data_IF_698690206632
#
_entry.id   IF_698690206632
#
_cell.length_a   1.000
_cell.length_b   1.000
_cell.length_c   1.000
_cell.angle_alpha   90.00
_cell.angle_beta   90.00
_cell.angle_gamma   90.00
#
_symmetry.space_group_name_H-M   'P 1'
#
loop_
_entity.id
_entity.type
_entity.pdbx_description
1 polymer ?
#
# COMPACT_ATOMS: atom_id res chain seq x y z
N UNK A 1 11.71 16.87 -3.46
CA UNK A 1 11.29 15.48 -2.60
C UNK A 1 11.15 14.17 -4.07
N UNK A 2 9.96 14.50 -4.59
CA UNK A 2 10.12 13.78 -6.35
C UNK A 2 11.10 13.85 -6.75
N UNK A 3 11.86 14.82 -6.67
CA UNK A 3 13.22 14.65 -7.12
C UNK A 3 13.91 13.60 -6.92
N UNK A 4 14.11 13.19 -5.50
CA UNK A 4 14.99 11.97 -4.93
C UNK A 4 14.59 10.60 -6.00
N UNK A 5 13.79 10.62 -6.30
CA UNK A 5 12.84 9.00 -6.95
C UNK A 5 13.97 9.58 -8.86
N UNK A 6 13.53 10.77 -9.16
CA UNK A 6 14.21 10.82 -10.67
C UNK A 6 15.55 11.05 -10.39
N UNK A 7 16.05 11.83 -9.75
CA UNK A 7 17.58 12.02 -9.39
C UNK A 7 18.18 11.62 -8.27
N UNK A 8 19.24 11.06 -8.13
CA UNK A 8 20.00 10.10 -7.61
C UNK A 8 19.78 8.56 -7.78
N UNK A 9 20.13 8.17 -6.78
CA UNK A 9 20.42 6.69 -6.59
C UNK A 9 19.29 5.40 -7.30
N UNK A 10 18.17 6.10 -6.80
CA UNK A 10 16.85 5.19 -7.65
C UNK A 10 16.88 5.53 -8.88
N UNK A 11 17.21 7.13 -9.58
CA UNK A 11 16.52 7.30 -10.97
C UNK A 11 17.37 6.40 -12.17
N UNK A 12 17.73 5.59 -12.00
CA UNK A 12 18.54 4.59 -12.60
C UNK A 12 17.48 3.03 -12.71
N UNK A 13 17.17 3.18 -11.79
CA UNK A 13 15.72 1.71 -11.26
C UNK A 13 14.61 2.33 -11.82
N UNK A 14 14.16 3.93 -11.68
CA UNK A 14 12.90 4.28 -11.96
C UNK A 14 12.77 4.27 -13.90
N UNK A 15 13.82 4.61 -14.43
CA UNK A 15 14.02 4.78 -15.85
C UNK A 15 14.21 3.16 -16.60
N UNK A 16 14.67 2.54 -16.03
CA UNK A 16 15.53 0.72 -16.62
C UNK A 16 14.35 -0.13 -15.94
N UNK A 17 13.48 0.31 -15.20
CA UNK A 17 12.49 -1.00 -14.47
C UNK A 17 11.18 -0.68 -14.44
N UNK A 18 10.09 -1.40 -15.59
CA UNK A 18 8.75 -0.68 -15.20
C UNK A 18 7.84 -1.33 -14.30
N UNK A 19 8.37 -2.34 -13.40
CA UNK A 19 7.71 -2.81 -12.56
C UNK A 19 7.54 -1.34 -11.49
N UNK A 20 8.99 -1.15 -11.22
CA UNK A 20 9.26 -0.29 -9.94
C UNK A 20 8.92 0.60 -10.41
N UNK A 21 8.57 1.26 -11.65
CA UNK A 21 8.38 2.40 -12.34
C UNK A 21 6.62 2.64 -11.86
N UNK A 22 5.78 1.60 -12.18
CA UNK A 22 4.63 1.60 -12.27
C UNK A 22 4.04 1.17 -10.35
N UNK A 23 5.00 0.20 -9.83
CA UNK A 23 4.41 0.63 -8.30
C UNK A 23 4.90 1.85 -7.59
N UNK A 24 5.91 2.89 -7.90
CA UNK A 24 6.29 4.02 -7.54
C UNK A 24 5.30 4.67 -8.20
N UNK A 25 4.69 5.20 -8.93
CA UNK A 25 4.10 6.06 -10.20
C UNK A 25 2.33 5.37 -8.98
N UNK A 26 2.17 4.26 -8.82
CA UNK A 26 0.50 4.07 -7.87
C UNK A 26 0.98 4.26 -6.73
N UNK A 27 1.85 4.17 -5.92
CA UNK A 27 2.08 4.47 -4.67
C UNK A 27 1.85 6.44 -4.52
N UNK A 28 2.38 7.04 -5.52
CA UNK A 28 2.65 8.66 -5.72
C UNK A 28 1.04 9.27 -5.53
N UNK A 29 -0.26 8.10 -6.82
CA UNK A 29 -1.09 8.10 -6.66
C UNK A 29 -1.70 8.86 -5.60
N UNK A 30 -1.74 7.73 -4.75
CA UNK A 30 -2.25 7.34 -3.56
C UNK A 30 -1.00 8.20 -2.34
N UNK A 31 -0.18 9.11 -2.80
CA UNK A 31 0.42 10.49 -1.58
C UNK A 31 0.64 11.40 -2.83
N UNK A 32 -0.14 12.17 -2.98
CA UNK A 32 -0.70 13.35 -3.59
C UNK A 32 0.51 14.21 -3.73
N UNK A 33 0.61 14.72 -2.50
CA UNK A 33 1.72 15.66 -1.52
C UNK A 33 3.30 14.80 -1.77
N UNK A 34 3.36 14.14 -1.91
CA UNK A 34 4.97 12.96 -2.22
C UNK A 34 5.70 13.42 -0.94
N UNK A 35 5.04 13.25 -0.23
CA UNK A 35 5.44 13.25 1.41
C UNK A 35 6.38 11.81 1.92
N UNK A 36 6.01 11.08 1.42
CA UNK A 36 6.34 9.35 1.81
C UNK A 36 7.22 8.70 0.29
N UNK A 37 7.97 9.58 0.35
CA UNK A 37 9.12 8.66 -1.51
C UNK A 37 9.40 7.42 -0.67
N UNK A 38 9.95 7.49 0.62
CA UNK A 38 10.58 6.00 0.97
C UNK A 38 10.00 5.01 1.11
N UNK A 39 8.46 5.08 1.54
CA UNK A 39 8.08 3.95 1.22
C UNK A 39 7.08 3.08 -0.24
N UNK A 40 6.97 4.76 -0.89
CA UNK A 40 6.93 4.24 -2.58
C UNK A 40 8.23 3.81 -2.78
N UNK A 41 9.49 4.00 -2.35
CA UNK A 41 10.66 3.69 -3.21
C UNK A 41 10.80 1.84 -2.44
N UNK A 42 10.34 1.68 -1.23
CA UNK A 42 10.46 0.53 -0.70
C UNK A 42 9.40 -0.26 -1.24
N UNK A 43 7.96 0.17 -1.46
CA UNK A 43 7.03 -0.75 -2.57
C UNK A 43 7.49 -1.06 -3.97
N UNK A 44 8.34 0.06 -4.36
CA UNK A 44 9.22 -0.56 -6.39
C UNK A 44 10.15 -1.39 -5.98
N UNK A 45 10.53 -1.63 -4.40
CA UNK A 45 11.99 -2.44 -4.58
C UNK A 45 11.07 -3.70 -4.05
N UNK A 46 10.27 -4.30 -3.14
CA UNK A 46 10.06 -5.33 -3.14
C UNK A 46 9.24 -5.73 -4.05
N UNK A 47 8.57 -5.41 -4.85
CA UNK A 47 7.35 -5.49 -6.40
C UNK A 47 8.63 -5.99 -7.12
N UNK A 48 9.68 -5.45 -7.52
CA UNK A 48 10.91 -6.04 -8.15
C UNK A 48 11.47 -7.53 -7.88
N UNK A 49 11.47 -7.29 -6.46
CA UNK A 49 12.17 -8.88 -5.90
C UNK A 49 11.32 -9.66 -6.07
N UNK A 50 10.04 -9.74 -6.49
CA UNK A 50 9.45 -10.70 -6.36
C UNK A 50 8.79 -10.82 -7.72
N UNK A 51 8.75 -10.06 -8.60
CA UNK A 51 8.52 -9.82 -10.09
C UNK A 51 6.89 -9.79 -10.43
N UNK A 52 6.33 -8.70 -8.96
CA UNK A 52 4.56 -8.69 -9.03
C UNK A 52 4.02 -7.74 -8.39
N UNK A 53 2.91 -7.25 -8.83
CA UNK A 53 2.65 -5.81 -9.05
C UNK A 53 1.00 -5.91 -10.05
N UNK A 54 0.01 -6.60 -8.60
CA UNK A 54 -1.61 -6.11 -9.08
C UNK A 54 -2.16 -5.39 -7.81
N UNK A 55 -2.72 -4.44 -8.18
CA UNK A 55 -3.21 -3.96 -7.03
C UNK A 55 -4.89 -4.40 -6.99
N UNK A 56 -5.31 -4.54 -5.93
CA UNK A 56 -6.74 -5.30 -6.12
C UNK A 56 -7.15 -4.48 -4.58
N UNK A 57 -9.05 -3.53 -5.25
CA UNK A 57 -9.53 -2.68 -4.55
C UNK A 57 -10.60 -4.08 -3.10
N UNK A 58 -10.44 -3.47 -2.17
CA UNK A 58 -11.14 -3.86 -0.81
C UNK A 58 -12.42 -3.77 -1.75
N UNK A 59 -12.96 -5.01 -1.29
CA UNK A 59 -14.24 -5.41 -1.77
C UNK A 59 -14.79 -6.37 -0.79
N UNK A 60 -14.24 -6.70 0.06
CA UNK A 60 -14.94 -7.44 1.06
C UNK A 60 -13.82 -7.97 2.64
N UNK A 61 -14.88 -7.85 3.32
CA UNK A 61 -14.02 -8.28 5.04
C UNK A 61 -13.05 -9.58 4.91
N UNK A 62 -12.07 -9.55 5.17
CA UNK A 62 -11.19 -10.54 5.06
C UNK A 62 -10.26 -10.76 3.70
N UNK A 63 -10.90 -9.80 3.47
CA UNK A 63 -9.43 -10.02 1.99
C UNK A 63 -8.10 -9.78 2.21
N UNK A 64 -7.49 -8.80 3.58
CA UNK A 64 -6.70 -8.19 3.66
C UNK A 64 -5.88 -9.03 4.98
N UNK A 65 -4.37 -9.38 4.77
CA UNK A 65 -3.67 -10.40 5.07
C UNK A 65 -2.66 -9.60 5.72
N UNK A 66 -1.80 -10.12 6.79
CA UNK A 66 -0.79 -9.24 7.59
C UNK A 66 0.59 -9.18 6.67
N UNK A 67 0.77 -8.32 6.73
CA UNK A 67 2.11 -7.99 5.78
C UNK A 67 2.15 -7.73 4.36
N UNK A 68 0.84 -7.68 3.99
CA UNK A 68 -0.16 -6.77 2.55
C UNK A 68 0.44 -5.19 3.14
N UNK A 69 0.67 -5.16 1.58
CA UNK A 69 1.08 -3.86 1.19
C UNK A 69 -0.31 -3.12 0.78
N UNK A 70 -1.16 -1.72 1.94
CA UNK A 70 -2.25 -1.34 1.42
C UNK A 70 -1.58 -0.10 0.52
N UNK A 71 -2.50 1.06 -0.53
CA UNK A 71 -2.81 1.47 -1.11
C UNK A 71 -3.76 2.24 -0.56
N UNK A 72 -3.53 3.18 0.39
CA UNK A 72 -4.79 3.82 1.22
C UNK A 72 -5.05 5.72 0.36
N UNK A 73 -6.63 6.00 0.18
CA UNK A 73 -6.69 6.89 -0.45
C UNK A 73 -7.90 7.28 1.09
N UNK A 74 -6.97 8.49 1.57
CA UNK A 74 -7.69 8.90 2.98
C UNK A 74 -8.88 9.86 2.17
N UNK A 75 -10.25 10.03 3.06
CA UNK A 75 -11.10 11.60 2.85
C UNK A 75 -10.21 12.93 3.15
N UNK A 76 -9.32 12.88 3.96
CA UNK A 76 -8.54 14.00 3.44
C UNK A 76 -7.50 13.71 3.18
N UNK A 77 -7.16 14.14 1.47
CA UNK A 77 -5.98 13.68 0.67
C UNK A 77 -4.35 14.32 1.11
N UNK A 78 -4.61 15.23 2.17
CA UNK A 78 -3.33 15.79 2.73
C UNK A 78 -2.75 14.62 4.07
N UNK A 79 -3.77 14.20 4.82
CA UNK A 79 -3.18 14.16 5.70
C UNK A 79 -3.42 12.74 5.93
N UNK A 80 -3.83 11.43 5.36
CA UNK A 80 -4.44 10.31 5.62
C UNK A 80 -3.78 9.22 4.31
N UNK A 81 -3.85 9.75 3.52
CA UNK A 81 -3.72 9.13 2.14
C UNK A 81 -2.05 8.68 2.12
N UNK A 82 -2.21 7.39 2.00
CA UNK A 82 -0.50 6.94 2.11
C UNK A 82 -0.39 5.47 1.73
N UNK A 83 0.85 4.91 1.37
CA UNK A 83 1.07 3.56 1.69
C UNK A 83 1.63 3.06 3.12
N UNK A 84 0.79 2.01 3.45
CA UNK A 84 1.65 1.11 4.49
C UNK A 84 1.25 -0.41 4.50
N UNK A 85 1.84 -0.85 5.32
CA UNK A 85 2.48 -2.56 5.39
C UNK A 85 1.32 -2.75 6.29
N UNK A 86 0.55 -3.83 6.95
CA UNK A 86 -0.56 -4.29 7.55
C UNK A 86 0.30 -4.76 8.91
N UNK A 87 0.67 -4.30 9.97
CA UNK A 87 1.65 -4.95 10.80
C UNK A 87 0.96 -5.74 11.67
N UNK A 88 -0.62 -5.84 11.70
CA UNK A 88 -1.67 -6.96 12.49
C UNK A 88 -2.80 -7.00 12.26
N UNK A 89 -3.49 -7.66 12.20
CA UNK A 89 -5.34 -7.85 11.90
C UNK A 89 -5.73 -8.51 13.33
N UNK A 90 -6.63 -7.33 13.96
CA UNK A 90 -7.72 -8.14 14.81
C UNK A 90 -9.36 -8.48 14.13
N UNK A 91 -9.85 -9.51 14.77
CA UNK A 91 -11.08 -9.88 14.46
C UNK A 91 -10.91 -10.40 12.93
N UNK A 92 -10.35 -10.76 12.25
CA UNK A 92 -9.90 -10.99 10.69
C UNK A 92 -10.75 -12.10 10.29
N UNK A 93 -11.66 -11.39 8.97
CA UNK A 93 -12.92 -12.10 8.51
C UNK A 93 -14.29 -12.14 9.21
N UNK A 94 -14.25 -11.05 10.57
CA UNK A 94 -15.23 -11.29 10.83
C UNK A 94 -15.86 -9.32 10.94
N UNK A 95 -17.11 -9.04 11.18
CA UNK A 95 -17.76 -7.57 10.98
C UNK A 95 -16.67 -6.90 11.65
N UNK A 96 -16.22 -6.81 12.68
CA UNK A 96 -14.98 -6.03 13.62
C UNK A 96 -14.01 -6.07 12.79
N UNK A 97 -13.47 -6.79 11.91
CA UNK A 97 -12.25 -6.57 11.48
C UNK A 97 -11.45 -5.42 11.28
N UNK A 98 -10.32 -5.24 12.28
CA UNK A 98 -9.74 -3.80 12.19
C UNK A 98 -7.79 -4.30 11.60
N UNK A 99 -7.90 -3.28 10.58
CA UNK A 99 -6.57 -3.60 10.46
C UNK A 99 -5.52 -2.12 10.76
N UNK A 100 -4.25 -3.04 11.78
CA UNK A 100 -3.63 -2.22 11.95
C UNK A 100 -2.28 -1.47 11.19
N UNK A 101 -1.84 -0.79 10.41
CA UNK A 101 -1.46 0.02 9.72
C UNK A 101 0.28 0.67 10.62
N UNK A 102 0.10 1.08 12.08
CA UNK A 102 0.77 1.52 12.68
C UNK A 102 0.41 1.69 13.90
N UNK A 103 1.27 0.22 14.35
CA UNK A 103 0.61 0.04 16.22
C UNK A 103 0.91 1.41 17.29
N UNK A 104 2.21 1.77 16.92
CA UNK A 104 2.96 2.93 17.59
C UNK A 104 2.53 4.47 18.00
N UNK A 105 1.81 4.54 16.96
CA UNK A 105 0.82 5.50 16.30
C UNK A 105 -0.85 5.45 16.14
N UNK A 106 -1.11 4.44 16.99
CA UNK A 106 -2.78 3.64 16.85
C UNK A 106 -3.33 3.68 15.77
N UNK A 107 -2.88 4.00 14.08
CA UNK A 107 -3.26 4.15 12.94
C UNK A 107 -4.08 2.54 12.71
N UNK A 108 -5.40 2.64 12.26
CA UNK A 108 -6.02 1.40 12.02
C UNK A 108 -7.42 1.90 11.19
N UNK A 109 -7.76 1.11 10.94
CA UNK A 109 -9.63 1.50 10.57
C UNK A 109 -10.19 -0.46 10.38
N UNK A 110 -11.38 0.06 10.59
CA UNK A 110 -12.54 -1.19 10.37
C UNK A 110 -13.01 -1.53 8.43
N UNK A 111 -12.28 -2.72 8.33
CA UNK A 111 -12.78 -2.51 6.53
C UNK A 111 -14.17 -2.77 6.48
N UNK A 112 -15.03 -2.86 7.46
CA UNK A 112 -16.65 -3.11 7.63
C UNK A 112 -16.92 -1.74 7.54
N UNK A 113 -16.08 -0.54 8.19
CA UNK A 113 -16.33 0.95 7.92
C UNK A 113 -15.85 1.64 6.36
N UNK A 114 -14.96 0.79 5.78
CA UNK A 114 -14.35 1.37 4.57
C UNK A 114 -15.28 0.90 3.24
N UNK A 115 -15.79 -0.03 3.81
CA UNK A 115 -16.98 -0.90 2.81
C UNK A 115 -18.16 0.31 3.00
N UNK A 116 -18.55 0.66 4.04
CA UNK A 116 -19.85 1.03 4.58
C UNK A 116 -19.41 2.92 3.98
N UNK A 117 -18.48 3.34 3.86
CA UNK A 117 -17.97 4.64 3.32
C UNK A 117 -17.84 5.76 4.46
N UNK A 118 -17.73 5.08 5.77
CA UNK A 118 -17.77 5.51 7.13
C UNK A 118 -16.72 5.77 8.08
N UNK A 119 -15.46 5.05 7.46
CA UNK A 119 -13.77 5.31 7.56
C UNK A 119 -13.40 6.41 7.22
N UNK A 120 -12.18 6.79 8.00
CA UNK A 120 -11.05 7.58 7.36
C UNK A 120 -10.97 7.10 5.98
N UNK A 121 -10.57 6.30 5.89
CA UNK A 121 -9.91 5.88 4.60
C UNK A 121 -11.18 5.46 3.78
N UNK A 122 -10.82 6.23 2.70
CA UNK A 122 -11.96 6.57 1.47
C UNK A 122 -12.02 5.06 0.86
N UNK A 123 -10.17 4.90 0.33
CA UNK A 123 -10.50 3.71 -0.77
C UNK A 123 -9.62 3.04 0.07
N UNK A 124 -8.88 1.71 -0.27
CA UNK A 124 -8.08 0.93 0.02
C UNK A 124 -7.76 -0.18 -1.23
N UNK A 125 -6.63 -0.07 -1.55
CA UNK A 125 -6.18 -1.19 -2.67
C UNK A 125 -4.94 -1.97 -1.99
N UNK A 126 -4.77 -3.81 -2.05
CA UNK A 126 -4.10 -4.20 -2.07
C UNK A 126 -3.39 -4.38 -2.67
N UNK A 127 -1.97 -4.69 -2.50
CA UNK A 127 -0.56 -4.95 -3.21
C UNK A 127 -0.36 -6.30 -3.00
N UNK A 128 -0.72 -7.56 -3.69
CA UNK A 128 -0.25 -8.85 -3.42
C UNK A 128 1.04 -8.85 -4.14
N UNK A 129 1.91 -9.40 -3.28
CA UNK A 129 3.45 -9.73 -3.94
C UNK A 129 3.20 -11.52 -4.01
N UNK A 130 2.33 -12.17 -5.14
CA UNK A 130 2.47 -13.72 -4.92
C UNK A 130 4.16 -13.87 -5.06
N UNK A 131 4.33 -14.82 -4.25
CA UNK A 131 5.69 -15.63 -3.99
C UNK A 131 5.18 -16.16 -4.93
N UNK A 132 6.64 -16.12 -6.53
CA UNK A 132 6.61 -17.20 -7.89
C UNK A 132 6.71 -18.33 -7.14
N UNK A 133 5.77 -19.24 -6.98
CA UNK A 133 5.72 -20.43 -6.47
C UNK A 133 7.33 -20.98 -7.44
N UNK A 134 8.40 -21.22 -7.32
CA UNK A 134 9.09 -22.10 -7.97
C UNK A 134 8.41 -23.64 -7.39
N UNK A 135 8.01 -24.33 -8.53
CA UNK A 135 7.40 -25.28 -8.69
C UNK A 135 8.84 -25.72 -8.99
N UNK A 136 9.53 -26.43 -7.89
CA UNK A 136 10.56 -27.90 -8.30
C UNK A 136 10.34 -28.81 -8.82
#
# INVERSE_FOLDING_TARGET
MYKNIKSGMYAKLYHSNELFKKAIICALKYDPEKRRSDKAIMLGMVCMGNNEFAPVALSQVGQIQEGDILLIQGKNHERDTQVAHVDEILDGGDTGEEIIINSRKNYHFGTSKVLEGTSWAKEVHIVRVNKVSHNE
#
